data_IF_491419630972
#
_entry.id   IF_491419630972
#
_cell.length_a   1.000
_cell.length_b   1.000
_cell.length_c   1.000
_cell.angle_alpha   90.00
_cell.angle_beta   90.00
_cell.angle_gamma   90.00
#
_symmetry.space_group_name_H-M   'P 1'
#
loop_
_entity.id
_entity.type
_entity.pdbx_description
1 polymer ?
#
# COMPACT_ATOMS: atom_id res chain seq x y z
N UNK A 1 13.80 53.13 -34.89
CA UNK A 1 14.34 52.75 -33.61
C UNK A 1 13.70 52.54 -31.85
N UNK A 2 12.50 52.05 -31.84
CA UNK A 2 11.58 51.54 -31.41
C UNK A 2 10.87 50.29 -31.42
N UNK A 3 10.76 49.33 -32.18
CA UNK A 3 9.92 47.45 -31.97
C UNK A 3 10.99 47.13 -31.10
N UNK A 4 12.23 46.99 -31.19
CA UNK A 4 13.53 45.93 -30.91
C UNK A 4 13.95 45.86 -29.85
N UNK A 5 12.71 46.79 -28.59
CA UNK A 5 13.08 46.54 -27.24
C UNK A 5 12.11 45.87 -26.40
N UNK A 6 11.05 45.65 -26.75
CA UNK A 6 9.79 45.28 -26.17
C UNK A 6 9.61 43.67 -26.86
N UNK A 7 10.67 43.17 -28.03
CA UNK A 7 10.15 42.09 -28.06
C UNK A 7 10.97 40.68 -27.26
N UNK A 8 12.21 41.68 -27.05
CA UNK A 8 13.20 40.83 -26.13
C UNK A 8 12.72 41.06 -24.51
N UNK A 9 12.07 41.67 -24.24
CA UNK A 9 11.24 41.82 -22.41
C UNK A 9 10.20 40.71 -22.85
N UNK A 10 9.47 40.33 -23.65
CA UNK A 10 8.71 39.30 -23.41
C UNK A 10 8.86 38.22 -23.85
N UNK A 11 10.22 37.46 -24.46
CA UNK A 11 11.44 36.70 -24.21
C UNK A 11 11.67 36.24 -22.66
N UNK A 12 11.90 36.95 -22.42
CA UNK A 12 12.73 36.98 -20.95
C UNK A 12 11.46 36.58 -19.83
N UNK A 13 10.36 36.91 -19.75
CA UNK A 13 9.37 36.02 -19.24
C UNK A 13 8.84 34.80 -19.64
N UNK A 14 8.97 34.11 -20.67
CA UNK A 14 8.65 33.09 -21.12
C UNK A 14 9.81 31.98 -20.23
N UNK A 15 10.92 32.12 -19.75
CA UNK A 15 12.13 31.38 -19.20
C UNK A 15 12.00 30.97 -17.66
N UNK A 16 11.09 31.60 -17.04
CA UNK A 16 10.64 31.06 -15.54
C UNK A 16 9.83 30.13 -15.86
N UNK A 17 10.26 29.10 -16.64
CA UNK A 17 9.72 27.56 -16.27
C UNK A 17 9.09 27.22 -15.25
N UNK A 18 7.73 27.07 -14.75
CA UNK A 18 7.56 26.29 -13.04
C UNK A 18 8.07 25.41 -13.59
N UNK A 19 9.32 25.62 -12.48
CA UNK A 19 9.69 24.41 -11.50
C UNK A 19 8.55 23.82 -10.65
N UNK A 20 8.23 22.56 -11.61
CA UNK A 20 7.31 21.98 -11.18
C UNK A 20 8.05 21.09 -9.87
N UNK A 21 8.09 21.41 -9.21
CA UNK A 21 8.68 21.06 -7.46
C UNK A 21 7.60 19.77 -7.15
N UNK A 22 8.01 18.53 -7.82
CA UNK A 22 6.86 17.34 -7.48
C UNK A 22 6.63 17.94 -5.86
N UNK A 23 4.93 18.14 -5.55
CA UNK A 23 5.08 17.97 -4.47
C UNK A 23 5.33 16.86 -3.59
N UNK A 24 5.67 16.68 -2.78
CA UNK A 24 6.13 15.28 -1.78
C UNK A 24 4.80 14.49 -1.90
N UNK A 25 4.35 13.55 -2.48
CA UNK A 25 3.36 12.88 -2.78
C UNK A 25 3.64 12.13 -1.31
N UNK A 26 2.94 12.56 -0.23
CA UNK A 26 2.57 11.59 1.22
C UNK A 26 2.39 10.26 0.51
N UNK A 27 2.92 9.20 1.13
CA UNK A 27 2.53 7.78 0.90
C UNK A 27 0.96 7.80 1.74
N UNK A 28 0.59 6.89 0.82
CA UNK A 28 -0.62 6.81 1.44
C UNK A 28 -1.22 5.41 1.68
N UNK A 29 -1.86 4.87 2.57
CA UNK A 29 -1.93 3.74 2.92
C UNK A 29 -3.81 3.94 3.55
N UNK A 30 -3.99 2.83 3.19
CA UNK A 30 -5.63 2.69 3.97
C UNK A 30 -5.48 1.24 4.39
N UNK A 31 -6.22 0.87 5.11
CA UNK A 31 -7.25 -0.65 5.32
C UNK A 31 -8.44 -0.74 4.52
N UNK A 32 -7.69 -2.22 4.10
CA UNK A 32 -8.90 -2.90 3.34
C UNK A 32 -10.16 -2.93 4.45
N UNK A 33 -11.44 -2.66 3.88
CA UNK A 33 -12.97 -2.54 4.64
C UNK A 33 -13.14 -3.89 3.53
N UNK A 34 -13.60 -5.28 3.44
CA UNK A 34 -14.13 -6.24 3.23
C UNK A 34 -15.52 -6.68 3.32
N UNK A 35 -16.24 -7.51 2.65
CA UNK A 35 -17.74 -7.36 3.44
C UNK A 35 -17.89 -8.81 4.42
N UNK A 36 -17.20 -9.61 4.25
CA UNK A 36 -17.78 -10.77 4.63
C UNK A 36 -16.46 -11.88 5.24
N UNK A 37 -16.72 -12.36 6.64
CA UNK A 37 -16.24 -13.31 7.63
C UNK A 37 -15.25 -13.11 8.79
N UNK A 38 -15.45 -11.65 8.79
CA UNK A 38 -14.14 -10.90 9.95
C UNK A 38 -14.04 -9.55 10.40
N UNK A 39 -13.27 -9.26 10.89
CA UNK A 39 -13.24 -8.10 11.72
C UNK A 39 -12.04 -7.21 11.27
N UNK A 40 -12.70 -6.50 10.09
CA UNK A 40 -11.40 -5.97 8.93
C UNK A 40 -11.22 -4.73 9.91
N UNK A 41 -11.33 -4.27 11.17
CA UNK A 41 -10.89 -3.10 11.75
C UNK A 41 -10.02 -3.20 12.94
N UNK A 42 -9.69 -5.07 13.34
CA UNK A 42 -8.78 -5.64 13.81
C UNK A 42 -7.65 -4.60 14.26
N UNK A 43 -6.79 -4.42 15.12
CA UNK A 43 -5.42 -4.04 15.34
C UNK A 43 -5.77 -2.33 15.04
N UNK A 44 -6.24 -2.01 15.63
CA UNK A 44 -6.45 -0.30 15.17
C UNK A 44 -5.34 0.24 15.64
N UNK A 45 -3.92 -0.28 16.11
CA UNK A 45 -2.56 0.85 16.12
C UNK A 45 -1.85 -0.50 15.25
N UNK A 46 -2.17 -0.56 14.53
CA UNK A 46 -1.15 -1.46 13.66
C UNK A 46 -0.76 -0.60 12.20
N UNK A 47 -1.99 0.28 11.54
CA UNK A 47 -1.48 1.57 10.65
C UNK A 47 -0.87 2.76 11.16
N UNK A 48 -1.50 2.98 12.33
CA UNK A 48 -1.07 3.83 12.70
C UNK A 48 0.55 4.13 13.10
N UNK A 49 0.86 2.86 13.60
CA UNK A 49 2.12 2.65 14.11
C UNK A 49 3.13 2.38 13.09
N UNK A 50 3.11 1.90 12.26
CA UNK A 50 3.29 1.71 10.95
C UNK A 50 3.46 2.86 10.19
N UNK A 51 2.94 4.19 10.12
CA UNK A 51 3.05 5.23 9.84
C UNK A 51 3.74 6.34 10.11
N UNK A 52 3.91 6.17 11.55
CA UNK A 52 4.41 6.91 12.84
C UNK A 52 5.87 6.30 12.50
N UNK A 53 6.24 5.06 12.53
CA UNK A 53 7.41 4.53 12.33
C UNK A 53 8.16 4.75 10.73
N UNK A 54 7.37 4.72 9.55
CA UNK A 54 8.18 5.37 8.43
C UNK A 54 8.54 6.88 8.51
N UNK A 55 7.66 7.55 9.14
CA UNK A 55 7.62 8.91 9.53
C UNK A 55 9.45 9.09 10.26
N UNK A 56 9.32 8.14 11.44
CA UNK A 56 10.49 8.77 11.98
C UNK A 56 11.64 8.31 11.66
N UNK A 57 11.65 7.16 10.71
CA UNK A 57 12.48 6.13 10.38
C UNK A 57 13.23 6.21 9.09
N UNK A 58 12.11 7.04 8.38
CA UNK A 58 12.99 7.12 6.97
C UNK A 58 11.94 8.75 6.71
N UNK A 59 12.71 9.10 4.93
CA UNK A 59 12.60 10.31 4.69
C UNK A 59 11.11 10.18 3.94
N UNK A 60 10.04 9.32 4.01
CA UNK A 60 8.95 9.03 3.15
C UNK A 60 8.08 10.13 4.59
N UNK A 61 7.53 10.97 3.85
CA UNK A 61 6.16 11.34 4.49
C UNK A 61 5.24 10.23 4.12
N UNK A 62 4.19 10.37 5.47
CA UNK A 62 3.07 9.36 5.80
C UNK A 62 2.02 9.92 6.31
N UNK A 63 0.54 9.50 6.47
CA UNK A 63 -0.63 10.46 6.89
C UNK A 63 -0.50 9.93 8.20
N UNK A 64 -0.64 10.78 9.55
CA UNK A 64 -1.06 10.59 10.78
C UNK A 64 -2.34 9.55 11.15
N UNK A 65 -3.06 10.09 10.34
CA UNK A 65 -4.71 9.41 10.25
C UNK A 65 -4.51 8.28 9.60
N UNK A 66 -5.29 7.40 9.86
CA UNK A 66 -5.36 5.96 9.44
C UNK A 66 -6.72 6.24 8.34
N UNK A 67 -6.98 5.85 7.18
CA UNK A 67 -7.66 5.88 6.43
C UNK A 67 -8.31 4.30 6.19
N UNK A 68 -9.66 3.89 5.76
CA UNK A 68 -9.79 3.21 5.45
C UNK A 68 -10.55 3.05 4.15
N UNK A 69 -10.55 2.05 3.42
CA UNK A 69 -11.23 1.89 2.28
C UNK A 69 -11.68 0.58 1.65
N UNK A 70 -13.43 0.74 1.20
CA UNK A 70 -14.08 -0.18 0.83
C UNK A 70 -13.34 -1.41 -0.60
N UNK A 71 -13.04 -2.37 -0.47
CA UNK A 71 -12.28 -3.63 -1.84
C UNK A 71 -13.02 -3.06 -3.12
N UNK A 72 -14.80 -2.95 -2.85
CA UNK A 72 -15.28 -2.57 -4.26
C UNK A 72 -15.29 -1.14 -5.02
N UNK A 73 -14.46 -0.10 -3.72
CA UNK A 73 -14.55 1.69 -4.24
C UNK A 73 -13.62 1.28 -5.11
N UNK A 74 -13.54 2.35 -6.41
CA UNK A 74 -12.52 3.14 -7.26
C UNK A 74 -11.67 3.49 -6.52
N UNK A 75 -11.81 4.42 -4.78
CA UNK A 75 -11.51 5.14 -4.46
C UNK A 75 -9.99 4.20 -3.89
N UNK A 76 -10.00 2.93 -3.93
CA UNK A 76 -8.88 2.24 -4.03
C UNK A 76 -7.68 2.37 -4.87
N UNK A 77 -7.71 2.95 -5.96
CA UNK A 77 -6.55 3.42 -6.96
C UNK A 77 -5.65 4.14 -6.34
N UNK A 78 -6.40 5.18 -5.06
CA UNK A 78 -5.87 6.16 -4.52
C UNK A 78 -4.87 5.85 -3.84
N UNK A 79 -4.55 4.94 -3.56
CA UNK A 79 -3.49 3.86 -2.54
C UNK A 79 -2.58 3.05 -2.87
N UNK A 80 -1.65 3.49 -3.11
CA UNK A 80 -0.29 2.49 -3.31
C UNK A 80 -0.59 1.28 -2.33
N UNK A 81 -0.54 1.22 -1.41
CA UNK A 81 -0.50 -0.02 -0.33
C UNK A 81 -1.63 0.11 0.21
N UNK A 82 -2.01 -0.64 0.48
CA UNK A 82 -3.37 -1.56 1.22
C UNK A 82 -3.15 -2.20 2.45
N UNK A 83 -3.33 -2.10 3.44
CA UNK A 83 -3.59 -2.97 4.55
C UNK A 83 -4.35 -3.69 4.83
N UNK A 84 -4.56 -5.12 5.30
CA UNK A 84 -5.34 -5.82 5.69
C UNK A 84 -4.90 -6.61 6.75
N UNK A 85 -5.59 -7.02 7.54
CA UNK A 85 -5.76 -7.70 8.65
C UNK A 85 -7.34 -8.45 8.94
N UNK A 86 -7.41 -9.51 10.31
CA UNK A 86 -8.68 -10.02 10.64
C UNK A 86 -8.96 -10.91 11.34
N UNK A 87 -9.59 -11.62 11.77
CA UNK A 87 -9.63 -13.11 12.53
C UNK A 87 -10.43 -14.20 11.33
N UNK A 88 -10.16 -15.38 11.62
CA UNK A 88 -10.65 -16.92 10.97
C UNK A 88 -11.08 -16.62 8.90
N UNK A 89 -11.95 -15.90 8.95
CA UNK A 89 -12.76 -15.77 8.13
C UNK A 89 -12.76 -14.88 6.59
N UNK A 90 -11.91 -14.79 5.72
CA UNK A 90 -12.36 -13.44 4.77
C UNK A 90 -13.22 -14.00 3.44
N UNK A 91 -13.84 -13.31 3.91
CA UNK A 91 -14.96 -13.19 1.71
C UNK A 91 -14.88 -11.84 1.39
N UNK A 92 -14.60 -12.14 0.15
CA UNK A 92 -14.93 -10.86 -0.97
C UNK A 92 -16.37 -11.70 -1.49
N UNK A 93 -16.98 -10.53 -2.25
CA UNK A 93 -17.89 -10.25 -3.21
C UNK A 93 -17.69 -10.52 -4.46
N UNK A 94 -18.37 -10.88 -5.06
CA UNK A 94 -17.87 -11.07 -6.85
C UNK A 94 -17.34 -9.02 -7.54
N UNK A 95 -17.72 -8.12 -6.92
CA UNK A 95 -17.33 -6.91 -6.97
C UNK A 95 -16.25 -6.70 -6.52
N UNK A 96 -16.29 -6.77 -5.23
CA UNK A 96 -14.90 -6.72 -4.91
C UNK A 96 -13.75 -7.59 -5.41
N UNK A 97 -13.94 -8.48 -5.48
CA UNK A 97 -12.72 -9.59 -6.37
C UNK A 97 -12.33 -9.01 -7.63
N UNK A 98 -13.05 -8.73 -8.13
CA UNK A 98 -13.13 -8.08 -9.65
C UNK A 98 -12.50 -6.46 -9.74
N UNK A 99 -12.77 -5.94 -8.47
CA UNK A 99 -12.01 -4.25 -8.41
C UNK A 99 -10.79 -4.54 -7.81
N UNK A 100 -10.27 -5.62 -6.87
CA UNK A 100 -9.09 -5.89 -5.90
C UNK A 100 -8.01 -6.48 -7.22
N UNK A 101 -8.78 -7.40 -8.38
CA UNK A 101 -8.04 -7.61 -9.15
C UNK A 101 -7.33 -7.20 -10.19
N UNK A 102 -8.29 -5.78 -9.87
CA UNK A 102 -8.06 -4.21 -10.93
C UNK A 102 -7.05 -3.71 -10.48
N UNK A 103 -7.04 -3.67 -9.21
CA UNK A 103 -6.27 -2.72 -8.51
C UNK A 103 -4.67 -3.21 -8.31
N UNK A 104 -4.58 -4.64 -8.06
CA UNK A 104 -3.13 -5.25 -7.94
C UNK A 104 -2.62 -5.37 -9.10
N UNK A 105 -3.39 -5.38 -10.14
CA UNK A 105 -2.74 -5.77 -11.72
C UNK A 105 -2.43 -4.56 -12.09
N UNK A 106 -2.85 -3.35 -11.73
CA UNK A 106 -2.53 -1.67 -12.01
C UNK A 106 -1.24 -0.91 -11.23
N UNK A 107 -0.74 -1.92 -10.54
CA UNK A 107 0.47 -2.26 -9.73
C UNK A 107 0.13 -1.60 -8.32
N UNK A 108 -1.26 -2.06 -7.92
CA UNK A 108 -1.31 -1.31 -6.44
C UNK A 108 -0.80 -2.81 -5.10
N UNK A 109 -0.32 -2.52 -3.70
CA UNK A 109 0.28 -3.62 -3.39
C UNK A 109 -0.99 -3.97 -1.95
N UNK A 110 -0.93 -5.24 -2.12
CA UNK A 110 -1.44 -5.36 -0.54
C UNK A 110 -0.84 -6.25 0.44
N UNK A 111 -0.59 -5.76 1.35
CA UNK A 111 -0.29 -6.07 2.66
C UNK A 111 -1.22 -7.14 3.42
N UNK A 112 -1.24 -8.43 3.78
CA UNK A 112 -1.90 -8.83 4.49
C UNK A 112 -1.42 -9.51 5.69
N UNK A 113 -2.08 -9.05 6.69
CA UNK A 113 -1.39 -9.68 7.74
C UNK A 113 -2.75 -10.81 8.35
N UNK A 114 -2.04 -11.97 8.85
CA UNK A 114 -2.67 -13.10 9.89
C UNK A 114 -2.33 -13.01 11.28
N UNK A 115 -3.38 -11.87 11.67
CA UNK A 115 -3.01 -12.23 13.31
C UNK A 115 -3.40 -13.25 13.84
N UNK A 116 -4.97 -13.87 13.25
CA UNK A 116 -5.28 -15.03 14.00
C UNK A 116 -5.96 -16.03 13.32
N UNK A 117 -5.70 -16.67 12.22
CA UNK A 117 -5.96 -17.83 11.54
C UNK A 117 -7.01 -17.25 10.65
N UNK A 118 -6.22 -16.46 9.56
CA UNK A 118 -6.91 -15.74 8.20
C UNK A 118 -6.07 -16.64 7.01
N UNK A 119 -5.12 -17.34 7.43
CA UNK A 119 -4.29 -17.94 5.87
C UNK A 119 -5.06 -19.09 5.32
N UNK A 120 -5.88 -19.83 6.05
CA UNK A 120 -6.89 -20.23 5.36
C UNK A 120 -7.83 -20.09 4.33
N UNK A 121 -8.20 -18.90 5.37
CA UNK A 121 -9.84 -18.26 4.43
C UNK A 121 -9.14 -17.08 3.47
N UNK A 122 -8.04 -16.83 3.90
CA UNK A 122 -7.13 -15.72 2.62
C UNK A 122 -6.66 -16.77 1.51
N UNK A 123 -5.93 -17.37 1.68
CA UNK A 123 -5.98 -18.33 0.20
C UNK A 123 -6.78 -19.06 -0.25
N UNK A 124 -7.75 -19.58 -0.41
CA UNK A 124 -8.98 -19.84 -1.17
C UNK A 124 -9.51 -18.61 -1.74
N UNK A 125 -9.34 -17.49 -0.95
CA UNK A 125 -9.82 -15.85 -1.99
C UNK A 125 -8.94 -15.63 -2.72
N UNK A 126 -7.58 -15.94 -2.14
CA UNK A 126 -6.33 -15.63 -3.58
C UNK A 126 -7.04 -16.51 -4.80
N UNK A 127 -7.00 -18.15 -4.57
CA UNK A 127 -7.91 -18.79 -5.58
C UNK A 127 -8.65 -18.33 -6.39
N UNK A 128 -9.75 -17.27 -5.74
CA UNK A 128 -10.30 -16.88 -6.59
C UNK A 128 -9.63 -15.46 -7.26
N UNK A 129 -9.04 -14.58 -6.63
CA UNK A 129 -8.41 -13.43 -7.19
C UNK A 129 -7.57 -14.04 -8.58
N UNK A 130 -6.68 -14.83 -8.33
CA UNK A 130 -5.66 -15.35 -9.65
C UNK A 130 -5.87 -16.69 -9.88
N UNK A 131 -6.74 -17.19 -10.09
CA UNK A 131 -6.95 -19.00 -10.30
C UNK A 131 -5.20 -19.15 -10.83
N UNK A 132 -4.63 -20.25 -10.68
CA UNK A 132 -3.75 -21.08 -10.47
C UNK A 132 -2.37 -20.03 -10.48
N UNK A 133 -2.79 -18.72 -9.27
CA UNK A 133 -1.42 -18.81 -9.37
C UNK A 133 -1.27 -18.67 -7.17
N UNK A 134 -0.68 -19.85 -6.86
CA UNK A 134 -0.69 -20.30 -5.66
C UNK A 134 1.03 -18.87 -5.36
N UNK A 135 0.36 -19.08 -3.95
CA UNK A 135 1.46 -17.61 -3.05
C UNK A 135 2.93 -19.21 -3.15
N UNK A 136 3.91 -18.45 -3.60
CA UNK A 136 5.40 -18.71 -3.42
C UNK A 136 5.54 -18.21 -2.10
N UNK A 137 6.63 -18.61 -1.34
CA UNK A 137 7.63 -18.19 0.00
C UNK A 137 9.01 -17.29 -0.96
N UNK A 138 8.86 -16.10 -0.83
CA UNK A 138 9.78 -15.19 -1.25
C UNK A 138 11.46 -15.36 -0.42
N UNK A 139 12.61 -16.44 -1.32
CA UNK A 139 14.26 -16.33 -1.15
C UNK A 139 14.69 -15.11 -0.10
N UNK A 140 15.29 -15.68 0.46
CA UNK A 140 15.78 -14.29 1.51
C UNK A 140 16.53 -13.07 1.14
N UNK A 141 17.03 -13.65 -0.40
CA UNK A 141 17.89 -12.99 -1.66
C UNK A 141 16.91 -12.13 -1.76
N UNK A 142 15.76 -12.28 -1.75
CA UNK A 142 14.75 -10.84 -2.34
C UNK A 142 14.67 -9.63 -2.28
N UNK A 143 14.45 -8.93 -3.54
CA UNK A 143 15.03 -7.13 -2.60
C UNK A 143 14.12 -6.95 -1.82
N UNK A 144 13.26 -7.59 -1.53
CA UNK A 144 11.94 -6.95 -0.22
C UNK A 144 12.91 -7.16 1.10
N UNK A 145 14.08 -7.89 1.33
CA UNK A 145 14.89 -8.04 2.34
C UNK A 145 15.74 -7.13 2.51
N UNK A 146 16.29 -6.28 1.57
CA UNK A 146 17.43 -5.46 1.27
C UNK A 146 17.47 -3.73 0.99
N UNK A 147 15.55 -3.94 1.00
CA UNK A 147 15.66 -2.12 0.82
C UNK A 147 16.41 -1.20 1.41
N UNK A 148 15.46 -1.04 2.27
CA UNK A 148 15.75 -0.14 3.71
C UNK A 148 17.10 -0.42 4.72
N UNK A 149 16.36 -1.84 4.97
CA UNK A 149 17.19 -2.56 6.30
C UNK A 149 17.51 -3.57 5.55
N UNK A 150 19.07 -4.34 5.87
CA UNK A 150 19.11 -5.33 5.64
C UNK A 150 18.68 -6.86 6.50
N UNK A 151 18.01 -7.66 6.20
CA UNK A 151 17.39 -9.19 6.45
C UNK A 151 18.03 -10.04 5.91
N UNK A 152 19.66 -10.16 6.04
CA UNK A 152 20.11 -11.13 5.38
C UNK A 152 19.65 -12.79 5.87
N UNK A 153 18.79 -12.93 6.89
CA UNK A 153 17.79 -14.34 7.25
C UNK A 153 16.52 -13.86 7.92
N UNK A 154 15.90 -13.27 6.70
CA UNK A 154 14.31 -13.02 6.71
C UNK A 154 14.27 -11.98 8.01
N UNK A 155 12.78 -11.56 8.25
CA UNK A 155 12.29 -10.79 9.08
C UNK A 155 12.53 -11.65 10.55
N UNK A 156 12.87 -10.23 12.01
CA UNK A 156 13.09 -10.48 12.84
C UNK A 156 11.68 -11.39 13.25
N UNK A 157 11.76 -12.58 14.27
CA UNK A 157 10.67 -13.20 14.97
C UNK A 157 10.09 -11.90 15.91
N UNK A 158 9.17 -11.61 15.89
CA UNK A 158 8.42 -10.14 16.54
C UNK A 158 7.68 -10.78 17.64
N UNK A 159 7.03 -12.08 17.11
CA UNK A 159 5.99 -12.67 18.14
C UNK A 159 5.87 -14.27 18.04
N UNK A 160 5.13 -14.60 19.51
CA UNK A 160 5.73 -16.73 19.69
C UNK A 160 4.12 -16.45 20.43
N UNK A 161 3.19 -17.28 19.31
CA UNK A 161 2.09 -18.19 19.97
C UNK A 161 2.82 -19.64 19.95
N UNK A 162 2.25 -19.94 21.07
CA UNK A 162 2.51 -21.42 21.88
C UNK A 162 3.71 -22.11 21.74
N UNK A 163 4.84 -21.27 21.90
CA UNK A 163 6.24 -21.40 22.23
C UNK A 163 6.69 -22.48 21.20
N UNK A 164 6.21 -22.39 19.68
CA UNK A 164 6.93 -22.47 18.36
C UNK A 164 7.63 -21.78 17.85
#
# INVERSE_FOLDING_TARGET
MRGRRVFLIICIMALFGSVVLAQPSAFKCARLKYSGGGDWYNDPSAVPNLMAYIRTHTGVGAPEKEETVEASSPAIFQYAFVFMTGHGNVRFSDSELENLRRYLKAGGFLYVDDDYGLDKSFRRELERLFPGNALAELPYSHPIYHIYYDFAKGLPKTHEHDQK
#
